data_IF_037936797683
#
_entry.id   IF_037936797683
#
_cell.length_a   1.000
_cell.length_b   1.000
_cell.length_c   1.000
_cell.angle_alpha   90.00
_cell.angle_beta   90.00
_cell.angle_gamma   90.00
#
_symmetry.space_group_name_H-M   'P 1'
#
loop_
_entity.id
_entity.type
_entity.pdbx_description
1 polymer ?
#
# COMPACT_ATOMS: atom_id res chain seq x y z
N UNK A 1 25.21 34.81 12.76
CA UNK A 1 25.14 34.46 11.57
C UNK A 1 24.35 32.93 11.74
N UNK A 2 25.27 31.76 12.24
CA UNK A 2 24.80 30.85 11.90
C UNK A 2 24.01 29.98 12.97
N UNK A 3 23.52 31.02 14.50
CA UNK A 3 22.79 30.44 15.13
C UNK A 3 21.43 30.90 14.18
N UNK A 4 20.67 31.78 13.51
CA UNK A 4 19.72 32.12 12.76
C UNK A 4 19.74 30.63 11.39
N UNK A 5 20.57 30.05 10.93
CA UNK A 5 20.04 29.34 10.16
C UNK A 5 19.50 27.96 10.89
N UNK A 6 19.92 27.76 11.98
CA UNK A 6 19.30 26.64 12.63
C UNK A 6 18.23 26.80 13.26
N UNK A 7 17.58 28.20 13.42
CA UNK A 7 16.29 28.62 13.65
C UNK A 7 15.07 28.35 12.12
N UNK A 8 15.74 28.48 10.88
CA UNK A 8 14.67 28.11 9.63
C UNK A 8 14.86 26.98 9.40
N UNK A 9 13.71 26.50 10.11
CA UNK A 9 13.08 24.97 9.83
C UNK A 9 11.63 25.10 8.90
N UNK A 10 11.00 24.27 8.29
CA UNK A 10 9.35 24.15 7.50
C UNK A 10 8.56 25.17 7.66
N UNK A 11 8.32 25.10 8.55
CA UNK A 11 7.13 26.20 9.09
C UNK A 11 7.90 27.61 9.64
N UNK A 12 8.90 27.86 9.21
CA UNK A 12 9.35 29.25 9.40
C UNK A 12 8.60 30.19 8.67
N UNK A 13 8.71 31.46 9.06
CA UNK A 13 7.65 32.23 7.97
C UNK A 13 8.53 32.79 7.37
N UNK A 14 7.76 32.81 5.93
CA UNK A 14 8.59 33.41 4.68
C UNK A 14 9.07 34.68 4.87
N UNK A 15 8.66 35.95 5.53
CA UNK A 15 9.14 37.21 5.39
C UNK A 15 10.48 36.98 6.83
N UNK A 16 10.20 36.39 7.55
CA UNK A 16 11.59 36.25 8.56
C UNK A 16 12.52 35.29 8.07
N UNK A 17 12.20 34.15 7.44
CA UNK A 17 13.82 33.27 6.89
C UNK A 17 14.04 33.26 5.88
N UNK A 18 12.99 33.95 4.58
CA UNK A 18 13.02 34.03 3.30
C UNK A 18 14.53 35.33 3.37
N UNK A 19 14.37 36.51 3.97
CA UNK A 19 15.89 37.08 4.24
C UNK A 19 17.11 36.75 4.60
N UNK A 20 17.07 35.48 5.38
CA UNK A 20 18.72 34.90 5.95
C UNK A 20 18.79 34.14 5.09
N UNK A 21 17.57 33.66 4.10
CA UNK A 21 17.68 32.39 3.02
C UNK A 21 19.01 33.25 1.91
N UNK A 22 18.28 34.76 1.42
CA UNK A 22 18.60 35.12 0.39
C UNK A 22 20.12 35.64 0.94
N UNK A 23 20.41 35.82 2.00
CA UNK A 23 21.46 36.55 2.33
C UNK A 23 22.72 35.54 2.21
N UNK A 24 22.52 34.02 2.27
CA UNK A 24 23.37 33.26 2.41
C UNK A 24 23.56 32.92 0.75
N UNK A 25 22.25 32.94 -0.35
CA UNK A 25 22.38 32.66 -1.78
C UNK A 25 23.12 33.86 -1.95
N UNK A 26 22.75 35.21 -2.07
CA UNK A 26 23.70 36.42 -2.29
C UNK A 26 25.06 36.18 -2.19
N UNK A 27 25.64 35.76 -0.94
CA UNK A 27 27.33 35.90 -0.64
C UNK A 27 27.78 34.51 -0.71
N UNK A 28 27.49 33.50 -1.35
CA UNK A 28 27.70 32.40 -2.08
C UNK A 28 28.16 32.60 -3.52
N UNK A 29 27.09 33.28 -4.03
CA UNK A 29 26.70 33.63 -5.60
C UNK A 29 28.42 34.75 -5.78
N UNK A 30 28.09 35.44 -5.02
CA UNK A 30 29.11 36.34 -4.87
C UNK A 30 30.87 35.99 -4.81
N UNK A 31 31.14 34.47 -4.17
CA UNK A 31 32.22 34.57 -4.37
C UNK A 31 32.32 32.37 -3.99
N UNK A 32 32.02 32.04 -5.29
CA UNK A 32 31.12 30.84 -5.21
C UNK A 32 32.53 29.45 -5.10
N UNK A 33 33.96 29.74 -5.19
CA UNK A 33 34.82 29.03 -4.91
C UNK A 33 35.99 29.64 -4.35
N UNK A 34 35.20 30.43 -3.47
CA UNK A 34 36.29 31.38 -2.32
C UNK A 34 36.47 31.04 -1.46
N UNK A 35 37.62 31.19 -0.36
CA UNK A 35 37.87 30.78 0.95
C UNK A 35 37.17 30.31 2.13
N UNK A 36 35.57 31.44 1.99
CA UNK A 36 34.35 30.97 2.70
C UNK A 36 33.32 30.51 2.04
N UNK A 37 33.72 29.39 1.00
CA UNK A 37 32.63 28.98 -0.09
C UNK A 37 32.03 28.33 0.85
N UNK A 38 32.94 27.36 1.83
CA UNK A 38 32.32 26.00 2.82
C UNK A 38 31.13 26.86 3.27
N UNK A 39 31.61 28.04 4.29
CA UNK A 39 30.22 28.74 5.55
C UNK A 39 29.14 28.95 4.95
N UNK A 40 29.19 29.13 3.64
CA UNK A 40 27.59 29.33 3.02
C UNK A 40 26.98 28.36 2.07
N UNK A 41 27.73 27.30 2.17
CA UNK A 41 27.34 25.74 1.36
C UNK A 41 26.53 25.20 2.36
N UNK A 42 27.19 25.11 3.54
CA UNK A 42 26.61 24.39 5.05
C UNK A 42 25.44 25.24 5.25
N UNK A 43 25.76 26.53 5.22
CA UNK A 43 24.15 27.50 5.80
C UNK A 43 23.21 27.40 5.22
N UNK A 44 23.93 26.68 4.02
CA UNK A 44 22.18 26.21 2.56
C UNK A 44 21.59 25.08 2.95
N UNK A 45 22.72 24.09 3.05
CA UNK A 45 22.69 22.62 3.59
C UNK A 45 21.97 22.67 4.78
N UNK A 46 22.35 23.42 6.05
CA UNK A 46 21.44 23.36 7.37
C UNK A 46 20.08 24.23 7.24
N UNK A 47 19.34 24.66 6.08
CA UNK A 47 18.05 25.68 5.48
C UNK A 47 17.36 24.91 4.45
N UNK A 48 17.88 23.45 3.58
CA UNK A 48 17.25 23.11 2.69
C UNK A 48 16.24 22.44 3.04
N UNK A 49 15.52 22.14 4.36
CA UNK A 49 14.64 21.47 5.08
C UNK A 49 13.32 22.62 4.52
N UNK A 50 13.75 24.38 4.53
CA UNK A 50 12.38 25.25 4.85
C UNK A 50 12.25 25.76 3.13
N UNK A 51 13.86 25.29 1.92
CA UNK A 51 14.33 25.55 0.81
C UNK A 51 12.75 24.37 -0.13
N UNK A 52 13.15 23.00 0.55
CA UNK A 52 12.64 22.55 -0.46
C UNK A 52 11.37 22.04 -0.08
N UNK A 53 10.75 22.25 0.73
CA UNK A 53 9.33 22.18 1.16
C UNK A 53 8.28 23.23 0.63
N UNK A 54 8.99 24.39 0.00
CA UNK A 54 8.39 25.26 -0.44
C UNK A 54 8.65 25.60 -1.51
N UNK A 55 7.91 24.45 -2.40
CA UNK A 55 7.55 24.99 -4.13
C UNK A 55 7.35 26.24 -5.17
N UNK A 56 7.97 26.73 -6.12
CA UNK A 56 8.01 28.57 -6.61
C UNK A 56 8.42 29.81 -5.44
N UNK A 57 8.99 29.49 -4.36
CA UNK A 57 9.90 30.06 -3.71
C UNK A 57 10.10 30.49 -4.12
N UNK A 58 10.47 32.35 -4.16
CA UNK A 58 11.49 33.58 -5.06
C UNK A 58 13.01 32.54 -4.69
N UNK A 59 13.00 32.16 -3.58
CA UNK A 59 14.58 31.52 -3.17
C UNK A 59 15.26 30.57 -3.82
N UNK A 60 14.22 29.25 -4.07
CA UNK A 60 14.40 27.84 -4.88
C UNK A 60 14.93 27.97 -5.82
N UNK A 61 15.05 28.44 -6.91
CA UNK A 61 15.60 28.44 -7.90
C UNK A 61 16.88 29.21 -7.90
N UNK A 62 17.12 30.43 -6.79
CA UNK A 62 18.56 30.85 -6.75
C UNK A 62 19.37 30.04 -5.92
N UNK A 63 19.02 29.78 -4.69
CA UNK A 63 19.48 28.78 -3.90
C UNK A 63 20.32 27.42 -5.15
N UNK A 64 19.43 26.68 -5.96
CA UNK A 64 19.71 25.91 -6.88
C UNK A 64 21.14 26.36 -7.75
N UNK A 65 21.09 27.69 -7.97
CA UNK A 65 21.96 28.48 -8.88
C UNK A 65 23.39 28.24 -8.18
N UNK A 66 22.84 29.07 -6.90
CA UNK A 66 24.49 29.79 -6.50
C UNK A 66 25.18 28.39 -5.85
N UNK A 67 24.45 27.15 -5.24
CA UNK A 67 25.08 25.86 -5.17
C UNK A 67 25.45 25.41 -6.28
N UNK A 68 25.19 24.90 -7.41
CA UNK A 68 25.69 24.89 -9.28
C UNK A 68 27.08 25.89 -9.00
N UNK A 69 26.67 26.87 -9.14
CA UNK A 69 28.27 28.05 -9.24
C UNK A 69 29.23 27.24 -8.10
N UNK A 70 28.94 27.28 -6.76
CA UNK A 70 29.82 26.77 -6.15
C UNK A 70 30.94 25.38 -6.42
N UNK A 71 29.98 24.39 -6.96
CA UNK A 71 30.18 23.49 -6.87
C UNK A 71 31.28 23.28 -8.37
N UNK A 72 30.52 24.01 -9.35
CA UNK A 72 31.60 24.63 -10.16
C UNK A 72 32.95 24.98 -10.48
N UNK A 73 32.60 25.94 -9.72
CA UNK A 73 34.01 26.95 -9.47
C UNK A 73 35.43 26.10 -8.35
N UNK A 74 34.54 24.98 -8.07
CA UNK A 74 35.39 24.53 -6.90
C UNK A 74 35.95 22.98 -7.37
N UNK A 75 35.59 22.55 -8.72
CA UNK A 75 36.25 22.50 -9.82
C UNK A 75 35.93 20.52 -9.42
N UNK A 76 37.10 19.78 -9.78
CA UNK A 76 37.23 18.29 -9.26
C UNK A 76 38.88 18.32 -8.74
N UNK A 77 38.45 18.65 -7.14
CA UNK A 77 39.14 18.75 -6.77
C UNK A 77 40.59 17.74 -6.70
N UNK A 78 42.12 17.82 -6.46
CA UNK A 78 42.56 16.88 -6.00
C UNK A 78 42.20 15.69 -5.03
N UNK A 79 42.92 14.52 -5.09
CA UNK A 79 42.48 13.43 -4.27
C UNK A 79 43.16 13.90 -2.70
N UNK A 80 42.19 13.96 -1.77
CA UNK A 80 42.69 14.53 -0.62
C UNK A 80 42.93 13.06 0.29
N UNK A 81 43.60 13.49 1.71
CA UNK A 81 44.12 12.65 2.62
C UNK A 81 43.34 12.04 3.44
N UNK A 82 42.06 12.07 3.04
CA UNK A 82 40.87 11.62 4.61
C UNK A 82 40.40 10.53 3.94
N UNK A 83 39.99 9.73 5.00
CA UNK A 83 39.88 8.46 4.74
C UNK A 83 38.32 8.30 4.35
N UNK A 84 37.55 9.25 4.68
CA UNK A 84 36.13 9.19 4.45
C UNK A 84 35.41 10.49 4.91
N UNK A 85 35.09 10.86 3.82
CA UNK A 85 34.10 12.02 3.75
C UNK A 85 32.87 12.35 4.75
N UNK A 86 32.82 13.51 5.69
CA UNK A 86 31.37 13.26 6.20
C UNK A 86 30.04 13.24 5.47
N UNK A 87 29.79 13.44 4.34
CA UNK A 87 28.88 13.24 3.43
C UNK A 87 28.77 11.73 3.24
N UNK A 88 29.16 10.90 3.14
CA UNK A 88 29.52 9.62 3.23
C UNK A 88 28.64 8.88 3.77
N UNK A 89 28.72 9.17 5.20
CA UNK A 89 27.99 8.70 6.76
C UNK A 89 26.56 9.25 6.56
N UNK A 90 26.46 10.56 6.13
CA UNK A 90 24.83 11.72 6.08
C UNK A 90 24.17 10.47 4.82
N UNK A 91 24.80 10.06 3.65
CA UNK A 91 23.88 9.31 2.85
C UNK A 91 23.52 8.08 3.31
N UNK A 92 24.97 7.13 4.10
CA UNK A 92 24.30 5.88 4.41
C UNK A 92 23.48 5.95 5.38
N UNK A 93 22.88 7.26 6.16
CA UNK A 93 21.60 6.87 7.50
C UNK A 93 20.72 7.48 7.23
N UNK A 94 20.01 7.66 5.57
CA UNK A 94 18.79 9.02 4.97
C UNK A 94 18.04 7.12 5.08
N UNK A 95 16.88 7.11 6.36
CA UNK A 95 15.68 6.09 6.87
C UNK A 95 14.54 6.28 5.40
N UNK A 96 13.99 7.78 5.75
CA UNK A 96 12.89 7.79 5.10
C UNK A 96 12.57 9.39 4.29
N UNK A 97 13.45 10.05 4.88
CA UNK A 97 13.63 11.13 3.72
C UNK A 97 14.95 12.00 3.99
N UNK A 98 15.28 12.54 2.64
CA UNK A 98 17.05 12.53 2.47
C UNK A 98 16.71 14.43 3.26
N UNK A 99 15.95 15.05 4.00
CA UNK A 99 16.50 16.13 4.56
C UNK A 99 16.63 15.90 6.13
N UNK A 100 17.00 14.27 6.25
CA UNK A 100 17.41 14.04 7.59
C UNK A 100 19.05 14.74 7.18
N UNK A 101 19.67 14.74 6.51
CA UNK A 101 20.60 15.19 6.17
C UNK A 101 21.20 16.44 6.34
N UNK A 102 20.32 17.17 6.99
CA UNK A 102 20.13 18.78 7.23
C UNK A 102 20.17 18.60 8.47
N UNK A 103 19.69 18.13 9.20
CA UNK A 103 19.21 17.57 10.90
C UNK A 103 20.59 17.68 11.48
N UNK A 104 21.51 17.54 10.87
CA UNK A 104 22.96 17.11 11.90
C UNK A 104 24.54 17.94 11.20
N UNK A 105 23.87 19.03 10.51
CA UNK A 105 24.74 19.71 9.85
C UNK A 105 25.62 20.45 10.71
N UNK A 106 26.92 20.68 10.95
CA UNK A 106 27.71 21.08 12.09
C UNK A 106 27.83 22.35 11.80
N UNK A 107 28.14 22.90 13.44
CA UNK A 107 28.30 24.47 12.61
C UNK A 107 29.66 24.92 11.92
N UNK A 108 29.28 25.87 11.09
CA UNK A 108 29.53 25.91 10.39
C UNK A 108 31.64 26.92 10.32
N UNK A 109 31.12 27.49 11.60
CA UNK A 109 32.60 27.91 12.62
C UNK A 109 33.13 27.11 12.83
N UNK A 110 32.53 26.06 13.45
CA UNK A 110 33.11 24.83 14.04
C UNK A 110 33.67 23.63 13.04
N UNK A 111 33.63 23.66 11.66
CA UNK A 111 33.76 22.56 11.07
C UNK A 111 34.88 22.25 10.95
N UNK A 112 35.60 20.94 11.11
CA UNK A 112 36.58 20.10 10.84
C UNK A 112 37.54 20.18 9.84
N UNK A 113 38.33 20.05 9.42
CA UNK A 113 39.10 19.59 8.23
C UNK A 113 38.34 19.18 7.00
N UNK A 114 38.26 18.01 7.52
CA UNK A 114 37.65 17.07 6.86
C UNK A 114 36.09 17.59 6.20
N UNK A 115 35.60 18.96 6.50
CA UNK A 115 34.41 19.06 6.62
C UNK A 115 34.60 20.56 5.43
N UNK A 116 35.86 21.15 5.66
CA UNK A 116 36.64 22.22 4.48
C UNK A 116 37.13 21.74 3.49
N UNK A 117 37.48 20.34 3.57
CA UNK A 117 37.93 19.83 2.58
C UNK A 117 37.05 20.35 1.24
N UNK A 118 37.57 20.78 0.20
CA UNK A 118 37.45 21.34 -1.31
C UNK A 118 36.72 20.19 -1.96
N UNK A 119 36.60 19.07 -1.65
CA UNK A 119 35.89 17.91 -2.01
C UNK A 119 34.85 17.56 -1.42
N UNK A 120 34.53 17.84 0.02
CA UNK A 120 33.53 17.49 0.95
C UNK A 120 32.59 18.88 0.93
N UNK A 121 32.82 20.09 0.13
CA UNK A 121 32.12 21.26 -0.09
C UNK A 121 31.56 21.08 -1.29
N UNK A 122 32.11 20.52 -2.46
CA UNK A 122 31.51 20.49 -3.41
C UNK A 122 30.67 19.51 -3.48
N UNK A 123 30.50 18.42 -2.92
CA UNK A 123 29.84 17.12 -2.41
C UNK A 123 28.69 17.97 -2.26
N UNK A 124 28.60 18.73 -0.37
CA UNK A 124 27.47 18.96 0.19
C UNK A 124 27.02 19.93 -0.64
N UNK A 125 27.67 20.91 -1.73
CA UNK A 125 26.85 21.82 -2.61
C UNK A 125 25.93 20.51 -3.58
N UNK A 126 26.57 19.67 -3.94
CA UNK A 126 25.76 19.35 -4.52
C UNK A 126 24.64 18.21 -4.59
N UNK A 127 24.90 17.82 -3.15
CA UNK A 127 23.64 17.18 -2.29
C UNK A 127 22.40 17.92 -1.87
N UNK A 128 22.91 19.36 -1.39
CA UNK A 128 21.44 20.27 -0.83
C UNK A 128 21.08 20.42 -2.43
N UNK A 129 21.93 20.82 -3.62
CA UNK A 129 21.38 21.25 -4.79
C UNK A 129 20.30 19.97 -5.56
N UNK A 130 20.30 18.66 -5.00
CA UNK A 130 19.93 18.04 -4.98
C UNK A 130 18.50 17.43 -4.55
N UNK A 131 18.73 17.80 -3.30
CA UNK A 131 17.81 17.67 -2.88
C UNK A 131 16.70 19.06 -2.91
N UNK A 132 16.91 20.10 -3.39
CA UNK A 132 16.17 21.18 -3.78
C UNK A 132 15.63 21.22 -4.91
N UNK A 133 15.90 20.25 -5.57
CA UNK A 133 15.72 19.92 -6.98
C UNK A 133 15.90 18.64 -7.15
N UNK A 134 15.10 17.77 -7.25
CA UNK A 134 15.41 16.24 -7.24
C UNK A 134 15.69 15.97 -8.72
N UNK A 135 16.52 15.05 -9.23
CA UNK A 135 17.14 14.87 -10.49
C UNK A 135 17.53 15.59 -11.25
N UNK A 136 18.25 17.13 -10.55
CA UNK A 136 18.13 17.98 -11.67
C UNK A 136 20.05 18.35 -11.92
N UNK A 137 20.48 17.40 -10.99
CA UNK A 137 22.07 17.62 -10.72
C UNK A 137 22.67 16.40 -10.73
N UNK A 138 23.80 16.45 -11.22
CA UNK A 138 25.07 15.04 -11.79
C UNK A 138 26.13 14.80 -11.19
N UNK A 139 26.41 13.76 -11.02
CA UNK A 139 28.08 13.93 -10.08
C UNK A 139 27.53 13.18 -8.83
N UNK A 140 26.17 12.84 -7.87
CA UNK A 140 25.67 12.57 -7.35
C UNK A 140 26.67 10.92 -7.00
N UNK A 141 27.27 10.63 -5.77
CA UNK A 141 27.41 8.90 -5.61
C UNK A 141 26.57 8.33 -5.50
N UNK A 142 26.54 7.24 -6.55
CA UNK A 142 25.42 5.91 -6.37
C UNK A 142 25.60 5.04 -4.77
N UNK A 143 25.06 6.02 -3.88
CA UNK A 143 25.74 5.51 -2.78
C UNK A 143 24.45 5.18 -1.72
N UNK A 144 23.27 3.88 -2.20
CA UNK A 144 22.14 3.74 -1.76
C UNK A 144 22.31 2.84 -0.13
N UNK A 145 21.78 3.64 0.87
CA UNK A 145 21.59 2.57 2.15
C UNK A 145 21.34 1.26 1.93
N UNK A 146 22.04 1.05 3.00
CA UNK A 146 22.19 -1.09 2.96
C UNK A 146 20.62 -1.19 3.29
N UNK A 147 20.14 -0.41 4.20
CA UNK A 147 18.52 -1.08 5.12
C UNK A 147 17.62 -0.90 3.68
N UNK A 148 17.94 0.15 2.90
CA UNK A 148 17.04 0.41 1.59
C UNK A 148 16.77 -0.83 0.60
N UNK A 149 18.27 -1.07 0.51
CA UNK A 149 18.40 -2.41 -0.67
C UNK A 149 18.06 -3.96 0.26
N UNK A 150 17.77 -3.48 1.70
CA UNK A 150 16.90 -4.80 2.44
C UNK A 150 16.09 -4.47 1.93
N UNK A 151 14.91 -3.38 2.36
CA UNK A 151 13.33 -3.34 2.32
C UNK A 151 12.76 -3.41 0.31
N UNK A 152 13.90 -3.09 -0.34
CA UNK A 152 13.64 -3.22 -1.58
C UNK A 152 13.26 -4.20 -1.51
N UNK A 153 14.20 -5.60 -1.24
CA UNK A 153 14.30 -6.95 -1.47
C UNK A 153 13.10 -7.77 -0.59
N UNK A 154 12.98 -7.23 0.90
CA UNK A 154 11.80 -7.39 1.36
C UNK A 154 9.97 -7.22 0.82
N UNK A 155 9.80 -5.80 0.37
CA UNK A 155 8.67 -5.57 -0.17
C UNK A 155 9.02 -6.26 -1.50
N UNK A 156 9.73 -6.91 -2.49
CA UNK A 156 9.46 -7.37 -3.41
C UNK A 156 9.35 -9.09 -3.38
N UNK A 157 9.54 -9.41 -1.83
CA UNK A 157 9.40 -10.65 -1.85
C UNK A 157 7.66 -10.84 -1.52
N UNK A 158 7.32 -9.76 -0.98
CA UNK A 158 5.69 -9.63 -0.52
C UNK A 158 5.31 -9.71 -1.73
N UNK A 159 5.27 -8.96 -2.56
CA UNK A 159 4.22 -8.67 -3.74
C UNK A 159 4.57 -9.17 -4.52
N UNK A 160 5.91 -10.81 -4.56
CA UNK A 160 6.25 -11.72 -5.61
C UNK A 160 5.26 -13.08 -5.22
N UNK A 161 5.16 -12.87 -3.45
CA UNK A 161 3.53 -13.81 -2.42
C UNK A 161 4.58 -14.61 -1.73
N UNK A 162 6.02 -14.51 -1.94
CA UNK A 162 6.82 -15.59 -1.38
C UNK A 162 7.52 -14.27 -0.04
N UNK A 163 7.11 -14.13 1.01
CA UNK A 163 7.55 -12.88 2.02
C UNK A 163 9.17 -13.80 2.41
N UNK A 164 9.82 -13.09 2.60
CA UNK A 164 11.21 -13.74 3.36
C UNK A 164 11.35 -13.42 4.94
N UNK A 165 11.42 -14.61 5.12
CA UNK A 165 11.67 -14.68 6.96
C UNK A 165 11.82 -13.26 7.44
N UNK A 166 10.88 -13.10 8.37
CA UNK A 166 10.98 -11.43 8.74
C UNK A 166 10.49 -10.43 8.42
N UNK A 167 9.87 -10.43 7.11
CA UNK A 167 9.05 -9.48 6.18
C UNK A 167 7.89 -9.54 6.94
N UNK A 168 7.16 -8.87 7.69
CA UNK A 168 5.39 -8.66 7.95
C UNK A 168 4.89 -8.02 6.60
N UNK A 169 4.06 -8.67 6.11
CA UNK A 169 3.37 -8.31 4.93
C UNK A 169 2.56 -7.07 4.81
N UNK A 170 1.76 -6.73 6.15
CA UNK A 170 1.69 -5.39 6.27
C UNK A 170 2.04 -3.92 6.41
N UNK A 171 3.21 -4.42 6.65
CA UNK A 171 4.54 -3.42 6.96
C UNK A 171 4.65 -2.88 6.03
N UNK A 172 5.24 -4.39 5.27
CA UNK A 172 5.84 -3.58 3.60
C UNK A 172 5.17 -3.19 2.84
N UNK A 173 4.01 -3.68 2.83
CA UNK A 173 3.11 -3.00 2.06
C UNK A 173 2.57 -0.99 1.98
N UNK A 174 2.48 -1.34 3.35
CA UNK A 174 2.10 0.28 3.69
C UNK A 174 3.57 0.98 4.01
N UNK A 175 4.34 0.37 3.67
CA UNK A 175 5.41 1.51 3.94
C UNK A 175 5.63 2.53 3.49
N UNK A 176 5.18 2.77 2.63
CA UNK A 176 4.80 4.18 1.89
C UNK A 176 3.94 5.09 2.45
N UNK A 177 3.08 4.29 3.40
CA UNK A 177 2.53 5.40 4.21
C UNK A 177 3.33 6.41 5.27
N UNK A 178 4.25 5.88 6.00
CA UNK A 178 5.15 6.56 7.24
C UNK A 178 5.32 7.71 5.88
N UNK A 179 4.96 8.31 5.35
CA UNK A 179 5.43 9.61 5.18
C UNK A 179 5.52 10.83 5.58
N UNK A 180 6.61 11.41 5.97
CA UNK A 180 7.47 12.57 6.70
C UNK A 180 6.04 14.03 6.68
N UNK A 181 5.72 14.52 7.91
CA UNK A 181 4.86 15.53 7.65
C UNK A 181 5.40 16.94 6.74
N UNK A 182 6.22 17.17 6.41
CA UNK A 182 6.77 17.91 5.29
C UNK A 182 8.12 17.19 4.35
N UNK A 183 7.63 16.48 3.57
CA UNK A 183 8.39 15.36 2.81
C UNK A 183 9.23 16.35 2.10
N UNK A 184 10.28 15.98 1.49
CA UNK A 184 11.20 16.63 0.34
C UNK A 184 10.17 16.49 -1.16
N UNK A 185 10.54 16.95 -2.15
CA UNK A 185 9.90 16.16 -3.53
C UNK A 185 10.57 14.54 -3.96
N UNK A 186 11.42 14.67 -3.63
CA UNK A 186 12.54 13.08 -3.71
C UNK A 186 11.47 12.15 -3.20
N UNK A 187 11.44 12.64 -1.20
CA UNK A 187 10.93 11.75 -0.97
C UNK A 187 9.47 11.82 -0.72
N UNK A 188 8.29 12.27 -1.58
CA UNK A 188 7.17 12.41 -1.70
C UNK A 188 6.74 11.36 -2.89
N UNK A 189 7.92 11.53 -3.81
CA UNK A 189 7.85 10.76 -5.10
C UNK A 189 8.17 9.47 -4.57
N UNK A 190 8.90 8.77 -3.95
CA UNK A 190 9.43 7.83 -3.48
C UNK A 190 8.36 6.85 -2.62
N UNK A 191 7.95 7.49 -1.58
CA UNK A 191 6.26 7.04 -0.83
C UNK A 191 5.05 6.95 -1.84
N UNK A 192 5.04 7.89 -2.60
CA UNK A 192 3.88 7.68 -3.46
C UNK A 192 3.96 6.37 -4.60
N UNK A 193 5.24 6.18 -5.10
CA UNK A 193 5.60 4.89 -5.89
C UNK A 193 5.66 3.92 -4.93
N UNK A 194 6.01 3.74 -3.81
CA UNK A 194 5.96 2.61 -2.85
C UNK A 194 4.60 2.08 -2.48
N UNK A 195 3.59 2.94 -2.57
CA UNK A 195 2.39 3.18 -2.10
C UNK A 195 1.60 2.30 -3.08
N UNK A 196 1.88 2.83 -4.56
CA UNK A 196 1.37 2.57 -5.62
C UNK A 196 2.01 0.97 -5.94
N UNK A 197 3.35 1.22 -5.63
CA UNK A 197 3.66 -0.91 -5.88
C UNK A 197 2.77 -1.67 -4.78
N UNK A 198 2.50 -1.07 -4.05
CA UNK A 198 1.45 -1.90 -2.78
C UNK A 198 0.39 -1.99 -3.07
N UNK A 199 -0.29 -1.35 -3.67
CA UNK A 199 -1.87 -0.89 -3.98
C UNK A 199 -2.68 -2.47 -4.14
N UNK A 200 -2.35 -3.15 -5.01
CA UNK A 200 -2.94 -4.13 -5.67
C UNK A 200 -2.86 -5.00 -4.56
N UNK A 201 -1.74 -5.12 -4.31
CA UNK A 201 -1.74 -6.21 -3.12
C UNK A 201 -2.43 -6.27 -1.56
N UNK A 202 -2.44 -4.80 -1.54
CA UNK A 202 -3.68 -4.32 -0.26
C UNK A 202 -4.73 -4.65 -0.98
N UNK A 203 -5.11 -4.23 -1.88
CA UNK A 203 -6.35 -4.55 -2.53
C UNK A 203 -7.14 -5.65 -2.85
N UNK A 204 -5.90 -6.86 -2.52
CA UNK A 204 -5.98 -8.25 -2.99
C UNK A 204 -7.38 -8.93 -1.92
N UNK A 205 -7.25 -8.58 -0.86
CA UNK A 205 -7.79 -8.66 0.27
C UNK A 205 -6.67 -9.85 1.08
N UNK A 206 -5.68 -10.31 0.25
CA UNK A 206 -4.31 -11.06 0.78
C UNK A 206 -4.05 -10.44 2.35
N UNK A 207 -4.26 -9.30 2.57
CA UNK A 207 -3.86 -8.58 3.77
C UNK A 207 -5.46 -8.04 4.23
N UNK A 208 -5.80 -8.68 5.58
CA UNK A 208 -6.49 -8.53 6.14
C UNK A 208 -6.84 -7.30 7.60
N UNK A 209 -5.94 -6.78 7.46
CA UNK A 209 -5.49 -5.52 8.27
C UNK A 209 -6.15 -4.27 7.73
N UNK A 210 -7.31 -4.10 8.10
CA UNK A 210 -7.71 -2.67 7.83
C UNK A 210 -6.81 -1.40 7.80
N UNK A 211 -6.37 -1.17 8.98
CA UNK A 211 -5.17 -0.44 8.85
C UNK A 211 -4.40 -0.20 7.77
N UNK A 212 -3.72 -1.20 7.40
CA UNK A 212 -3.31 -1.26 6.18
C UNK A 212 -3.45 -0.20 4.89
N UNK A 213 -5.09 0.21 4.57
CA UNK A 213 -6.04 0.34 3.76
C UNK A 213 -6.46 1.75 4.17
N UNK A 214 -6.69 2.30 5.12
CA UNK A 214 -6.90 3.18 5.93
C UNK A 214 -5.43 3.95 6.49
N UNK A 215 -4.36 3.83 6.34
CA UNK A 215 -3.10 4.48 6.74
C UNK A 215 -2.85 4.90 4.84
N UNK A 216 -2.71 3.91 3.96
CA UNK A 216 -2.57 4.05 2.92
C UNK A 216 -3.27 5.33 2.06
N UNK A 217 -4.24 5.34 2.67
CA UNK A 217 -5.53 6.23 2.05
C UNK A 217 -5.18 7.54 2.81
N UNK A 218 -4.94 7.84 4.07
CA UNK A 218 -4.40 8.92 4.76
C UNK A 218 -3.48 9.43 3.99
N UNK A 219 -2.57 8.76 3.73
CA UNK A 219 -1.25 9.39 3.20
C UNK A 219 -1.67 10.18 1.91
N UNK A 220 -2.14 9.60 0.69
CA UNK A 220 -2.70 9.60 -0.29
C UNK A 220 -3.81 10.75 -0.58
N UNK A 221 -4.55 11.15 0.68
CA UNK A 221 -5.33 12.32 0.84
C UNK A 221 -4.22 13.32 1.48
N UNK A 222 -3.42 13.14 1.88
CA UNK A 222 -2.63 14.47 2.53
C UNK A 222 -1.71 14.41 1.52
N UNK A 223 -1.00 13.67 0.38
CA UNK A 223 -0.53 14.00 -0.55
C UNK A 223 -1.27 14.97 -1.51
N UNK A 224 -2.64 14.17 -1.39
CA UNK A 224 -3.18 15.27 -2.83
C UNK A 224 -3.76 16.89 -2.62
N UNK A 225 -3.15 17.01 -0.80
CA UNK A 225 -4.16 17.96 -0.57
C UNK A 225 -2.53 19.00 -0.70
N UNK A 226 -1.11 18.36 -0.50
CA UNK A 226 -0.18 19.24 -1.18
C UNK A 226 0.40 19.41 -2.80
N UNK A 227 -0.55 18.37 -3.52
CA UNK A 227 -0.34 18.81 -4.77
C UNK A 227 -1.22 18.97 -5.27
N UNK A 228 -2.16 20.43 -4.67
CA UNK A 228 -3.61 21.03 -5.04
C UNK A 228 -2.80 21.55 -6.66
N UNK A 229 -3.87 21.71 -7.11
CA UNK A 229 -3.58 22.64 -8.40
C UNK A 229 -2.53 22.48 -9.34
N UNK A 230 -1.63 21.57 -8.81
CA UNK A 230 -0.49 20.73 -9.95
C UNK A 230 -0.87 20.56 -11.43
N UNK A 231 0.00 21.33 -11.80
CA UNK A 231 -0.02 21.27 -13.51
C UNK A 231 1.40 20.95 -14.02
N UNK A 232 1.71 20.25 -15.03
CA UNK A 232 2.84 19.99 -15.86
C UNK A 232 2.87 20.50 -17.39
N UNK A 233 4.46 20.74 -18.10
CA UNK A 233 4.19 21.09 -19.76
C UNK A 233 4.37 19.61 -20.25
N UNK A 234 4.93 18.61 -19.36
CA UNK A 234 4.99 17.40 -19.68
C UNK A 234 3.54 16.63 -20.39
N UNK A 235 4.12 16.19 -21.26
CA UNK A 235 2.61 15.33 -21.62
C UNK A 235 2.21 14.00 -21.24
N UNK A 236 1.42 13.06 -21.44
CA UNK A 236 1.16 12.05 -20.77
C UNK A 236 2.20 10.52 -21.13
N UNK A 237 2.96 10.98 -22.49
CA UNK A 237 3.47 10.13 -23.19
C UNK A 237 5.18 10.46 -22.41
N UNK A 238 5.53 11.60 -21.89
CA UNK A 238 6.40 11.88 -20.93
C UNK A 238 6.78 11.42 -19.45
N UNK A 239 5.80 11.37 -18.86
CA UNK A 239 5.74 10.71 -17.73
C UNK A 239 5.91 9.27 -17.81
N UNK A 240 6.30 8.86 -16.76
CA UNK A 240 6.74 7.44 -16.51
C UNK A 240 5.82 6.88 -15.48
N UNK A 241 5.77 5.39 -16.04
CA UNK A 241 4.79 4.26 -15.50
C UNK A 241 5.85 3.85 -14.29
N UNK A 242 4.98 3.11 -13.20
CA UNK A 242 5.45 2.26 -12.20
C UNK A 242 5.27 0.68 -12.61
N UNK A 243 6.73 0.39 -12.66
CA UNK A 243 6.63 -1.06 -13.56
C UNK A 243 5.44 -2.00 -12.30
N UNK A 244 5.32 -2.97 -13.12
CA UNK A 244 4.12 -3.79 -12.68
C UNK A 244 5.59 -5.21 -11.77
N UNK A 245 6.55 -5.13 -12.69
CA UNK A 245 7.53 -6.73 -11.81
C UNK A 245 8.34 -5.61 -10.63
N UNK A 246 7.84 -6.55 -9.43
CA UNK A 246 7.86 -5.87 -8.77
C UNK A 246 9.07 -5.39 -7.74
N UNK A 247 10.70 -6.44 -8.39
CA UNK A 247 11.63 -5.87 -8.03
C UNK A 247 11.69 -4.22 -8.15
N UNK A 248 11.38 -3.83 -9.84
CA UNK A 248 11.42 -2.52 -10.46
C UNK A 248 11.12 -1.49 -9.41
N UNK A 249 9.52 -1.84 -9.15
CA UNK A 249 8.59 -0.89 -8.48
C UNK A 249 9.02 -0.84 -7.19
N UNK A 250 9.39 -1.42 -5.93
CA UNK A 250 9.79 -1.60 -5.02
C UNK A 250 11.67 -0.70 -5.40
N UNK A 251 12.13 -1.06 -5.92
CA UNK A 251 13.31 -0.21 -6.36
C UNK A 251 13.30 1.19 -6.44
N UNK A 252 12.32 1.46 -7.56
CA UNK A 252 12.45 2.86 -7.62
C UNK A 252 11.70 3.66 -6.61
N UNK A 253 11.03 3.02 -6.07
CA UNK A 253 10.56 3.61 -4.66
C UNK A 253 11.10 3.68 -3.18
N UNK A 254 11.91 3.11 -3.03
CA UNK A 254 13.53 3.51 -2.06
C UNK A 254 14.33 4.34 -3.35
N UNK A 255 14.59 3.90 -4.37
CA UNK A 255 15.38 5.01 -5.05
C UNK A 255 15.39 6.17 -4.76
N UNK A 256 14.09 6.79 -5.00
CA UNK A 256 13.23 8.24 -5.28
C UNK A 256 13.59 8.97 -3.86
N UNK A 257 14.10 7.93 -2.36
CA UNK A 257 13.84 9.01 -1.26
C UNK A 257 15.15 9.48 -1.19
N UNK A 258 16.35 8.94 -1.73
CA UNK A 258 17.71 9.49 -1.67
C UNK A 258 18.32 10.36 -2.57
N UNK A 259 18.84 11.21 -2.79
CA UNK A 259 19.76 11.50 -4.17
C UNK A 259 20.89 10.48 -4.40
N UNK A 260 21.37 9.41 -3.29
CA UNK A 260 22.49 8.08 -4.31
C UNK A 260 21.49 7.43 -5.08
N UNK A 261 20.02 7.35 -4.36
CA UNK A 261 18.96 6.03 -5.11
C UNK A 261 18.76 6.66 -6.43
N UNK A 262 18.62 8.33 -6.78
CA UNK A 262 18.21 8.67 -7.56
C UNK A 262 19.25 9.01 -8.96
N UNK A 263 20.55 8.83 -8.23
CA UNK A 263 21.46 8.42 -9.59
C UNK A 263 21.89 7.26 -9.62
N UNK A 264 21.47 6.42 -8.97
CA UNK A 264 21.59 4.78 -9.46
C UNK A 264 20.76 4.23 -10.29
N UNK A 265 18.85 5.46 -9.98
CA UNK A 265 18.02 5.26 -11.13
C UNK A 265 18.14 5.93 -12.68
N UNK A 266 19.39 6.96 -12.45
CA UNK A 266 19.99 7.24 -13.40
C UNK A 266 20.49 6.73 -14.69
N UNK A 267 21.31 5.65 -14.12
CA UNK A 267 22.20 4.82 -14.97
C UNK A 267 22.02 3.77 -14.85
N UNK A 268 20.91 2.81 -14.08
CA UNK A 268 20.25 1.57 -14.31
C UNK A 268 19.20 1.22 -14.97
N UNK A 269 18.25 2.01 -14.64
CA UNK A 269 16.78 1.44 -14.80
C UNK A 269 15.64 2.25 -15.18
N UNK A 270 15.77 3.08 -16.35
CA UNK A 270 15.04 3.90 -17.27
C UNK A 270 15.18 4.56 -18.43
N UNK A 271 14.54 4.84 -19.24
CA UNK A 271 14.65 6.17 -20.47
C UNK A 271 14.07 7.40 -19.97
N UNK A 272 13.70 7.32 -18.58
CA UNK A 272 13.02 8.13 -18.03
C UNK A 272 14.03 9.28 -16.67
N UNK A 273 14.14 10.61 -17.21
CA UNK A 273 15.20 10.97 -16.29
C UNK A 273 14.83 10.97 -14.78
N UNK A 274 14.95 11.26 -14.00
CA UNK A 274 14.64 11.31 -12.38
C UNK A 274 14.08 12.75 -12.00
N UNK A 275 14.35 13.36 -12.46
CA UNK A 275 14.00 14.79 -12.36
C UNK A 275 11.91 14.48 -12.84
N UNK A 276 11.41 13.84 -13.93
CA UNK A 276 10.36 13.59 -14.06
C UNK A 276 9.86 12.37 -13.46
N UNK A 277 10.08 11.89 -12.71
CA UNK A 277 9.20 11.24 -11.14
C UNK A 277 9.27 12.28 -10.44
N UNK A 278 9.83 13.63 -10.52
CA UNK A 278 9.05 14.30 -8.87
C UNK A 278 8.26 15.15 -9.59
N UNK A 279 7.81 15.32 -10.83
CA UNK A 279 6.74 16.26 -11.73
C UNK A 279 5.47 16.31 -10.66
N UNK A 280 5.14 17.45 -10.04
CA UNK A 280 3.79 17.51 -9.59
C UNK A 280 2.55 17.09 -9.81
N UNK A 281 2.29 17.52 -11.07
CA UNK A 281 1.33 16.77 -12.05
C UNK A 281 1.21 15.09 -11.98
N UNK A 282 2.22 14.53 -12.30
CA UNK A 282 2.35 13.39 -12.00
C UNK A 282 1.95 12.37 -11.09
N UNK A 283 2.78 13.18 -10.14
CA UNK A 283 2.57 12.53 -8.11
C UNK A 283 1.11 12.96 -7.87
N UNK A 284 0.31 13.47 -8.88
CA UNK A 284 -0.93 13.85 -8.26
C UNK A 284 -2.21 12.68 -9.15
N UNK A 285 -1.65 12.43 -10.30
CA UNK A 285 -2.19 11.60 -10.84
C UNK A 285 -2.16 10.39 -10.61
N UNK A 286 -0.81 10.15 -9.70
CA UNK A 286 -0.64 8.45 -9.22
C UNK A 286 -1.10 8.34 -7.67
N UNK A 287 -1.22 9.66 -7.42
CA UNK A 287 -1.99 9.55 -6.22
C UNK A 287 -3.14 9.28 -6.18
N UNK A 288 -4.23 10.09 -6.73
CA UNK A 288 -5.70 10.00 -7.26
C UNK A 288 -5.63 8.85 -7.70
N UNK A 289 -5.06 7.95 -8.33
CA UNK A 289 -5.27 6.68 -9.47
C UNK A 289 -5.43 5.60 -8.03
N UNK A 290 -4.29 5.67 -7.59
CA UNK A 290 -3.85 4.80 -6.04
C UNK A 290 -5.06 5.17 -4.66
N UNK A 291 -5.73 6.17 -4.89
CA UNK A 291 -6.56 6.64 -3.54
C UNK A 291 -7.46 5.67 -3.79
N UNK A 292 -8.41 5.99 -5.55
CA UNK A 292 -9.36 5.44 -5.80
C UNK A 292 -9.55 3.99 -5.97
N UNK A 293 -8.45 3.49 -6.49
CA UNK A 293 -8.24 1.82 -5.99
C UNK A 293 -8.40 1.54 -5.13
N UNK A 294 -7.81 1.96 -3.61
CA UNK A 294 -7.54 1.55 -2.42
C UNK A 294 -9.60 1.79 -1.70
N UNK A 295 -9.70 2.77 -2.21
CA UNK A 295 -10.91 3.75 -1.49
C UNK A 295 -11.98 2.66 -1.88
N UNK A 296 -12.10 2.01 -3.07
CA UNK A 296 -13.12 0.78 -3.76
C UNK A 296 -12.67 -0.25 -2.93
N UNK A 297 -11.35 -0.74 -2.90
CA UNK A 297 -10.98 -1.96 -2.34
C UNK A 297 -11.13 -2.31 -0.65
N UNK A 298 -11.25 -0.98 -0.15
CA UNK A 298 -11.52 -0.75 1.71
C UNK A 298 -13.33 -1.07 1.09
N UNK A 299 -13.63 -0.38 0.48
CA UNK A 299 -15.57 -0.54 0.61
C UNK A 299 -15.55 -1.43 0.07
N UNK A 300 -15.09 -2.48 -0.16
CA UNK A 300 -15.44 -3.87 -1.18
C UNK A 300 -15.31 -4.85 0.48
N UNK A 301 -13.91 -4.72 0.73
CA UNK A 301 -13.48 -5.66 1.97
C UNK A 301 -14.45 -5.27 3.02
N UNK A 302 -14.54 -3.89 3.84
CA UNK A 302 -14.43 -3.61 4.95
C UNK A 302 -16.09 -2.79 5.06
N UNK A 303 -16.65 -2.49 3.67
CA UNK A 303 -17.85 -1.77 3.64
C UNK A 303 -19.24 -2.61 4.12
N UNK A 304 -20.31 -1.82 3.86
CA UNK A 304 -21.40 -2.51 3.54
C UNK A 304 -21.94 -3.34 2.06
N UNK A 305 -21.92 -4.07 2.11
CA UNK A 305 -22.50 -5.32 0.63
C UNK A 305 -24.19 -4.59 0.29
N UNK A 306 -24.22 -4.56 -0.71
CA UNK A 306 -26.08 -4.84 -1.01
C UNK A 306 -26.28 -6.06 -2.02
N UNK A 307 -26.58 -6.91 -1.46
CA UNK A 307 -27.20 -8.15 -2.05
C UNK A 307 -28.53 -8.25 -2.87
N UNK A 308 -29.47 -6.56 -2.53
CA UNK A 308 -30.57 -7.06 -2.79
C UNK A 308 -30.86 -6.95 -4.29
N UNK A 309 -29.94 -6.82 -5.38
CA UNK A 309 -29.91 -6.94 -6.54
C UNK A 309 -29.93 -8.11 -6.99
N UNK A 310 -29.29 -8.90 -6.14
CA UNK A 310 -29.45 -11.04 -6.86
C UNK A 310 -30.75 -11.55 -6.85
N UNK A 311 -32.02 -10.61 -6.01
CA UNK A 311 -33.02 -11.07 -6.02
C UNK A 311 -33.83 -11.24 -7.53
N UNK A 312 -33.02 -10.69 -8.56
CA UNK A 312 -33.37 -10.77 -9.57
C UNK A 312 -32.67 -11.86 -10.47
N UNK A 313 -31.91 -12.34 -10.22
CA UNK A 313 -30.85 -13.02 -10.67
C UNK A 313 -31.33 -14.57 -9.94
N UNK A 314 -31.46 -15.22 -8.44
CA UNK A 314 -31.70 -16.24 -7.64
C UNK A 314 -33.28 -15.99 -6.89
N UNK A 315 -34.06 -15.52 -7.84
CA UNK A 315 -36.03 -15.83 -7.76
C UNK A 315 -35.98 -15.70 -9.05
N UNK A 316 -37.37 -16.80 -8.91
CA UNK A 316 -38.23 -16.71 -10.19
C UNK A 316 -39.12 -15.59 -9.88
N UNK A 317 -39.96 -15.31 -11.07
CA UNK A 317 -41.30 -14.03 -11.22
C UNK A 317 -42.31 -14.77 -9.99
N UNK A 318 -42.30 -15.80 -9.31
CA UNK A 318 -42.96 -16.09 -8.67
C UNK A 318 -42.52 -16.09 -7.08
N UNK A 319 -41.17 -15.69 -7.03
CA UNK A 319 -40.95 -15.33 -5.82
C UNK A 319 -40.03 -16.91 -4.78
N UNK A 320 -39.82 -17.72 -5.90
CA UNK A 320 -39.38 -19.31 -5.39
C UNK A 320 -37.98 -18.83 -5.66
N UNK A 321 -37.00 -19.86 -5.40
CA UNK A 321 -35.48 -19.88 -5.47
C UNK A 321 -35.68 -20.60 -6.89
N UNK A 322 -34.41 -19.46 -7.88
CA UNK A 322 -34.20 -20.28 -9.01
C UNK A 322 -33.01 -21.66 -8.52
N UNK A 323 -33.18 -22.65 -7.87
CA UNK A 323 -32.45 -23.48 -7.86
C UNK A 323 -31.39 -24.06 -8.49
N UNK A 324 -31.77 -24.10 -9.51
CA UNK A 324 -30.61 -24.74 -10.95
C UNK A 324 -29.53 -23.80 -10.98
N UNK A 325 -29.95 -22.51 -10.80
CA UNK A 325 -28.78 -21.21 -10.96
C UNK A 325 -27.41 -21.13 -9.47
N UNK A 326 -28.50 -21.15 -9.02
CA UNK A 326 -28.18 -21.12 -7.12
C UNK A 326 -26.86 -22.28 -7.14
N UNK A 327 -27.17 -23.64 -7.44
CA UNK A 327 -26.28 -24.52 -7.17
C UNK A 327 -25.55 -24.58 -8.39
N UNK A 328 -25.37 -24.13 -9.75
CA UNK A 328 -24.65 -24.00 -10.53
C UNK A 328 -23.25 -22.88 -9.93
N UNK A 329 -23.75 -21.60 -9.13
CA UNK A 329 -22.29 -20.85 -8.80
C UNK A 329 -21.94 -21.40 -7.28
N UNK A 330 -22.22 -22.77 -6.55
CA UNK A 330 -22.27 -23.56 -5.93
C UNK A 330 -20.92 -24.42 -6.26
N UNK A 331 -20.66 -24.61 -7.56
CA UNK A 331 -19.57 -25.43 -7.65
C UNK A 331 -18.52 -24.62 -7.53
N UNK A 332 -17.49 -25.72 -6.89
CA UNK A 332 -16.31 -25.45 -7.07
C UNK A 332 -15.37 -25.00 -8.55
N UNK A 333 -15.42 -23.87 -8.79
CA UNK A 333 -14.34 -23.49 -10.13
C UNK A 333 -14.47 -22.09 -10.24
N UNK A 334 -13.16 -21.85 -10.70
CA UNK A 334 -12.60 -19.93 -10.63
C UNK A 334 -13.38 -18.87 -10.82
N UNK A 335 -14.28 -19.45 -11.96
CA UNK A 335 -15.30 -18.51 -12.02
C UNK A 335 -16.80 -18.11 -11.10
N UNK A 336 -16.81 -19.16 -10.41
CA UNK A 336 -17.60 -18.64 -9.25
C UNK A 336 -16.79 -18.39 -7.98
N UNK A 337 -16.37 -18.37 -8.04
CA UNK A 337 -15.13 -17.51 -6.95
C UNK A 337 -15.56 -16.13 -6.88
N UNK A 338 -15.77 -15.48 -8.03
CA UNK A 338 -16.12 -13.93 -7.91
C UNK A 338 -17.63 -13.49 -7.80
N UNK A 339 -18.96 -14.91 -6.93
CA UNK A 339 -19.97 -14.98 -6.69
C UNK A 339 -20.06 -15.00 -5.36
N UNK A 340 -18.99 -15.60 -4.81
CA UNK A 340 -19.37 -16.71 -3.52
C UNK A 340 -19.86 -16.08 -2.59
N UNK A 341 -18.94 -14.51 -2.54
CA UNK A 341 -19.24 -14.07 -1.14
C UNK A 341 -20.26 -13.37 -0.80
N UNK A 342 -20.88 -12.71 -2.42
CA UNK A 342 -22.34 -11.89 -2.43
C UNK A 342 -23.47 -12.76 -2.60
N UNK A 343 -22.62 -14.32 -3.02
CA UNK A 343 -24.27 -15.41 -2.52
C UNK A 343 -23.88 -15.89 -1.84
N UNK A 344 -23.75 -16.13 -0.41
CA UNK A 344 -23.44 -16.15 1.00
C UNK A 344 -23.84 -15.01 1.65
N UNK A 345 -23.46 -13.82 1.49
CA UNK A 345 -24.32 -12.52 2.20
C UNK A 345 -25.76 -12.94 1.72
N UNK A 346 -26.05 -13.23 0.45
CA UNK A 346 -27.75 -13.17 0.15
C UNK A 346 -28.59 -14.12 1.15
N UNK A 347 -28.22 -15.58 0.75
CA UNK A 347 -28.56 -16.81 1.39
C UNK A 347 -28.69 -16.62 2.73
N UNK A 348 -27.72 -15.85 3.38
CA UNK A 348 -27.60 -15.60 5.00
C UNK A 348 -28.86 -14.24 5.34
N UNK A 349 -29.01 -13.89 4.48
CA UNK A 349 -29.89 -12.43 5.13
C UNK A 349 -31.34 -12.42 4.51
N UNK A 350 -31.48 -14.05 3.67
CA UNK A 350 -33.13 -14.61 2.83
C UNK A 350 -33.38 -15.36 4.17
N UNK A 351 -32.27 -15.96 4.49
CA UNK A 351 -32.63 -17.17 5.58
C UNK A 351 -32.81 -16.41 6.76
N UNK A 352 -32.13 -15.45 7.64
CA UNK A 352 -32.51 -14.54 8.34
C UNK A 352 -34.30 -13.99 8.82
N UNK A 353 -34.28 -13.20 7.46
CA UNK A 353 -35.58 -12.90 7.17
C UNK A 353 -36.77 -14.23 7.35
N UNK A 354 -36.87 -15.13 7.50
CA UNK A 354 -37.65 -16.13 7.51
C UNK A 354 -38.22 -16.55 6.59
N UNK A 355 -37.28 -16.66 5.13
CA UNK A 355 -38.26 -16.71 3.77
C UNK A 355 -38.04 -18.16 3.38
N UNK A 356 -39.29 -18.70 3.09
CA UNK A 356 -39.45 -19.91 2.81
C UNK A 356 -40.00 -20.75 3.50
N UNK A 357 -40.09 -22.39 3.00
CA UNK A 357 -40.30 -23.15 4.15
C UNK A 357 -38.93 -23.99 4.85
N UNK A 358 -38.85 -24.81 5.38
CA UNK A 358 -37.64 -25.93 6.13
C UNK A 358 -36.77 -26.01 5.07
N UNK A 359 -37.13 -26.45 3.95
CA UNK A 359 -36.33 -27.05 3.32
C UNK A 359 -35.69 -26.00 2.46
N UNK A 360 -36.36 -24.57 1.78
CA UNK A 360 -35.65 -23.45 1.24
C UNK A 360 -34.61 -23.30 2.29
N UNK A 361 -34.87 -23.07 3.90
CA UNK A 361 -33.95 -22.59 4.84
C UNK A 361 -32.88 -23.45 4.95
N UNK A 362 -33.22 -25.14 4.77
CA UNK A 362 -31.44 -26.00 4.93
C UNK A 362 -31.00 -25.35 3.84
N UNK A 363 -31.40 -25.00 2.65
CA UNK A 363 -31.13 -24.69 1.24
C UNK A 363 -29.95 -23.78 1.28
N UNK A 364 -30.49 -22.44 1.70
CA UNK A 364 -29.80 -21.14 2.02
C UNK A 364 -28.57 -21.10 3.28
N UNK A 365 -29.06 -22.17 4.92
CA UNK A 365 -28.00 -22.41 5.08
C UNK A 365 -26.66 -23.19 4.21
N UNK A 366 -26.58 -24.31 3.99
CA UNK A 366 -25.77 -25.56 2.79
C UNK A 366 -25.20 -24.33 1.35
N UNK A 367 -26.59 -23.38 1.19
CA UNK A 367 -25.42 -22.73 -0.44
C UNK A 367 -24.83 -20.96 0.39
N UNK A 368 -24.73 -20.49 1.66
CA UNK A 368 -24.04 -20.01 2.50
C UNK A 368 -22.91 -20.83 2.96
N UNK A 369 -22.86 -21.75 3.37
CA UNK A 369 -21.55 -22.54 3.72
C UNK A 369 -20.77 -23.05 2.54
N UNK A 370 -21.09 -23.40 1.66
CA UNK A 370 -20.89 -23.91 0.24
C UNK A 370 -19.97 -22.46 -0.44
N UNK A 371 -20.83 -21.30 -0.53
CA UNK A 371 -20.32 -20.27 -0.95
C UNK A 371 -19.09 -19.77 -0.62
N UNK A 372 -18.95 -20.07 1.03
CA UNK A 372 -17.71 -19.39 1.40
C UNK A 372 -16.55 -20.34 1.37
N UNK A 373 -16.64 -21.87 1.31
CA UNK A 373 -16.12 -22.77 0.90
C UNK A 373 -15.36 -22.31 -0.82
N UNK A 374 -16.06 -21.53 -1.36
CA UNK A 374 -15.62 -21.46 -3.10
C UNK A 374 -14.92 -19.86 -2.98
N UNK A 375 -14.71 -18.84 -1.69
CA UNK A 375 -14.38 -17.90 -2.42
C UNK A 375 -12.91 -17.91 -1.85
N UNK A 376 -12.29 -17.21 -2.61
CA UNK A 376 -10.99 -17.46 -2.64
C UNK A 376 -9.85 -15.86 -2.61
N UNK A 377 -9.00 -15.15 -1.89
CA UNK A 377 -8.32 -16.27 -0.66
C UNK A 377 -9.05 -17.18 0.02
N UNK A 378 -9.70 -16.23 0.66
CA UNK A 378 -10.67 -16.10 1.39
C UNK A 378 -11.73 -15.21 1.62
N UNK A 379 -12.82 -15.20 1.88
CA UNK A 379 -14.06 -14.29 2.21
C UNK A 379 -13.57 -12.89 3.14
N UNK A 380 -13.73 -11.86 2.93
CA UNK A 380 -13.26 -10.65 3.91
C UNK A 380 -14.43 -10.75 5.23
N UNK A 381 -13.40 -9.76 6.06
CA UNK A 381 -14.11 -9.55 7.26
C UNK A 381 -15.37 -9.23 7.91
N UNK A 382 -16.11 -8.51 6.20
CA UNK A 382 -17.13 -7.85 6.44
C UNK A 382 -18.19 -8.92 5.76
N UNK A 383 -18.23 -10.21 5.17
CA UNK A 383 -18.38 -10.75 4.76
C UNK A 383 -19.35 -11.94 6.51
N UNK A 384 -18.04 -12.18 6.79
CA UNK A 384 -18.32 -12.93 8.03
C UNK A 384 -18.61 -12.34 9.17
N UNK A 385 -18.76 -11.17 9.40
CA UNK A 385 -19.67 -10.86 10.22
C UNK A 385 -20.85 -10.62 9.89
N UNK A 386 -21.41 -10.64 8.76
CA UNK A 386 -22.96 -10.59 7.89
C UNK A 386 -23.58 -12.12 7.96
N UNK A 387 -22.60 -13.22 8.07
CA UNK A 387 -23.20 -14.51 7.94
C UNK A 387 -23.17 -15.29 9.19
N UNK A 388 -22.29 -14.55 10.47
CA UNK A 388 -21.83 -15.31 11.31
C UNK A 388 -23.31 -15.44 12.33
N UNK A 389 -24.06 -14.77 12.16
CA UNK A 389 -25.64 -14.98 13.14
C UNK A 389 -26.37 -16.24 12.54
N UNK A 390 -25.44 -16.66 11.32
CA UNK A 390 -26.53 -17.70 10.86
C UNK A 390 -26.28 -18.99 11.25
N UNK A 391 -24.58 -19.18 11.97
CA UNK A 391 -23.72 -20.48 12.15
C UNK A 391 -23.91 -20.38 13.51
N UNK A 392 -23.94 -19.24 13.95
CA UNK A 392 -24.40 -19.00 15.58
C UNK A 392 -25.30 -19.72 16.08
N UNK A 393 -26.47 -19.87 15.12
CA UNK A 393 -28.17 -20.08 15.10
C UNK A 393 -28.06 -21.66 15.11
N UNK A 394 -27.16 -21.99 14.20
CA UNK A 394 -26.39 -23.80 13.94
C UNK A 394 -25.90 -24.61 15.33
N UNK A 395 -24.81 -24.02 15.48
CA UNK A 395 -23.78 -24.31 16.09
C UNK A 395 -24.86 -24.77 17.90
N UNK A 396 -25.63 -23.85 17.78
CA UNK A 396 -26.61 -23.92 19.22
C UNK A 396 -27.57 -24.78 19.33
N UNK A 397 -27.94 -25.17 18.18
CA UNK A 397 -29.31 -26.50 18.16
C UNK A 397 -28.47 -27.79 18.79
N UNK A 398 -29.35 -27.89 20.06
CA UNK A 398 -28.90 -28.94 20.49
C UNK A 398 -29.23 -30.38 20.15
N UNK A 399 -28.13 -31.07 19.34
CA UNK A 399 -27.87 -32.31 18.78
C UNK A 399 -28.86 -33.34 19.33
N UNK A 400 -29.44 -34.47 19.01
CA UNK A 400 -30.18 -35.75 19.33
C UNK A 400 -29.25 -36.54 20.27
N UNK A 401 -29.76 -37.15 20.84
CA UNK A 401 -28.82 -37.96 22.13
C UNK A 401 -28.42 -39.45 20.78
N UNK A 402 -29.62 -39.58 20.15
CA UNK A 402 -29.63 -40.56 18.59
C UNK A 402 -29.92 -40.45 17.33
N UNK A 403 -29.32 -40.34 16.50
CA UNK A 403 -29.83 -39.99 15.19
C UNK A 403 -30.13 -40.91 14.33
N UNK A 404 -31.58 -40.50 13.93
CA UNK A 404 -32.56 -41.98 13.43
C UNK A 404 -31.73 -42.28 11.66
N UNK A 405 -30.73 -41.62 11.26
CA UNK A 405 -29.72 -41.59 10.25
C UNK A 405 -28.32 -42.34 10.50
N UNK A 406 -28.43 -42.48 11.75
CA UNK A 406 -26.99 -42.94 12.65
C UNK A 406 -25.77 -42.00 12.55
N UNK A 407 -24.62 -42.36 11.85
CA UNK A 407 -23.72 -41.73 11.51
C UNK A 407 -23.35 -40.91 10.34
N UNK A 408 -24.47 -41.68 9.49
CA UNK A 408 -24.20 -40.67 7.99
C UNK A 408 -24.64 -39.87 7.65
N UNK A 409 -23.67 -38.79 7.71
CA UNK A 409 -24.17 -37.10 7.78
C UNK A 409 -23.24 -36.71 6.34
N UNK A 410 -24.30 -35.92 5.41
CA UNK A 410 -23.41 -35.58 4.34
C UNK A 410 -22.40 -34.33 4.38
N UNK A 411 -22.53 -33.55 5.37
CA UNK A 411 -21.77 -32.14 5.56
C UNK A 411 -22.13 -31.66 4.75
N UNK A 412 -21.86 -30.09 4.13
CA UNK A 412 -21.97 -29.46 3.02
C UNK A 412 -21.99 -30.54 1.43
N UNK A 413 -21.81 -31.62 1.73
CA UNK A 413 -22.24 -32.17 0.56
C UNK A 413 -21.02 -33.07 -0.44
N UNK A 414 -19.91 -32.16 0.74
CA UNK A 414 -18.15 -32.94 0.07
C UNK A 414 -18.64 -34.29 0.35
N UNK A 415 -17.59 -34.99 -0.42
CA UNK A 415 -17.62 -36.63 -0.27
C UNK A 415 -18.78 -37.25 -0.90
N UNK A 416 -19.59 -36.85 -1.26
CA UNK A 416 -20.98 -37.59 -2.05
C UNK A 416 -20.45 -38.02 -3.15
N UNK A 417 -20.70 -39.26 -4.15
CA UNK A 417 -20.37 -39.36 -5.33
C UNK A 417 -21.24 -38.33 -6.28
N UNK A 418 -20.58 -38.30 -6.94
CA UNK A 418 -20.85 -36.95 -8.34
C UNK A 418 -21.11 -35.37 -7.84
N UNK A 419 -21.65 -34.79 -8.68
CA UNK A 419 -21.55 -33.21 -8.20
C UNK A 419 -22.47 -32.56 -6.71
N UNK A 420 -21.54 -31.85 -5.72
CA UNK A 420 -22.62 -31.09 -5.35
C UNK A 420 -23.62 -30.33 -5.52
N UNK A 421 -23.44 -30.03 -6.46
CA UNK A 421 -24.72 -28.62 -6.88
C UNK A 421 -25.96 -29.33 -7.27
N UNK A 422 -25.83 -31.02 -7.65
CA UNK A 422 -26.45 -31.82 -7.84
C UNK A 422 -27.27 -32.28 -6.67
N UNK A 423 -26.63 -32.61 -6.15
CA UNK A 423 -27.36 -32.56 -4.35
C UNK A 423 -28.16 -32.08 -3.71
N UNK A 424 -27.53 -30.98 -3.62
CA UNK A 424 -27.82 -29.55 -3.21
C UNK A 424 -29.64 -29.30 -4.28
N UNK A 425 -29.23 -29.28 -5.13
CA UNK A 425 -30.36 -28.77 -6.37
C UNK A 425 -31.73 -29.93 -6.17
N UNK A 426 -31.20 -31.10 -5.95
CA UNK A 426 -32.31 -32.01 -5.36
C UNK A 426 -32.57 -32.06 -4.09
N UNK A 427 -32.18 -32.15 -2.85
CA UNK A 427 -32.53 -31.62 -1.98
C UNK A 427 -33.36 -30.57 -2.03
N UNK A 428 -33.02 -29.37 -2.30
CA UNK A 428 -34.23 -27.91 -2.58
C UNK A 428 -35.44 -28.19 -3.39
N UNK A 429 -35.62 -29.10 -4.75
CA UNK A 429 -36.47 -29.12 -5.52
C UNK A 429 -36.44 -30.77 -6.17
N UNK A 430 -36.87 -31.48 -5.17
CA UNK A 430 -36.81 -33.61 -5.57
C UNK A 430 -37.44 -33.40 -7.21
N UNK A 431 -38.92 -32.67 -7.52
CA UNK A 431 -39.46 -32.71 -8.21
C UNK A 431 -38.59 -32.41 -9.32
N UNK A 432 -38.39 -31.35 -9.50
CA UNK A 432 -37.75 -30.62 -10.64
C UNK A 432 -36.33 -31.24 -11.23
N UNK A 433 -35.42 -31.64 -10.25
CA UNK A 433 -34.06 -32.59 -10.44
C UNK A 433 -33.68 -33.55 -9.90
N UNK A 434 -33.15 -34.40 -10.45
CA UNK A 434 -33.31 -36.07 -10.92
C UNK A 434 -32.46 -36.46 -9.33
N UNK A 435 -32.82 -37.15 -8.43
CA UNK A 435 -32.21 -37.82 -7.81
C UNK A 435 -30.71 -38.52 -7.48
N UNK A 436 -29.44 -37.71 -7.82
CA UNK A 436 -28.11 -37.92 -7.73
C UNK A 436 -27.86 -39.21 -7.13
N UNK A 437 -26.75 -40.09 -7.63
CA UNK A 437 -26.26 -41.27 -6.84
C UNK A 437 -26.02 -40.90 -5.42
N UNK A 438 -25.78 -41.48 -4.23
CA UNK A 438 -25.54 -41.65 -2.93
C UNK A 438 -26.56 -40.18 -2.45
N UNK A 439 -27.54 -39.77 -2.51
CA UNK A 439 -28.51 -38.89 -1.83
C UNK A 439 -28.85 -39.46 -0.89
N UNK A 440 -29.04 -38.29 -0.01
CA UNK A 440 -29.65 -38.58 1.45
C UNK A 440 -30.94 -37.31 1.67
N UNK A 441 -31.62 -38.31 2.63
CA UNK A 441 -32.96 -38.16 2.72
C UNK A 441 -32.80 -36.37 3.80
N UNK A 442 -33.84 -35.82 3.62
CA UNK A 442 -33.97 -34.39 4.51
C UNK A 442 -33.80 -34.16 5.43
N UNK A 443 -34.15 -35.64 6.57
CA UNK A 443 -33.68 -35.51 7.90
C UNK A 443 -32.17 -35.48 8.11
N UNK A 444 -31.53 -36.60 6.78
CA UNK A 444 -30.36 -36.35 7.21
C UNK A 444 -29.45 -35.22 6.93
N UNK A 445 -29.82 -34.15 5.94
CA UNK A 445 -29.28 -32.78 5.72
C UNK A 445 -29.61 -32.20 6.87
N UNK A 446 -30.79 -32.05 7.25
CA UNK A 446 -31.38 -31.16 8.73
C UNK A 446 -30.87 -31.55 9.83
N UNK A 447 -30.28 -32.17 9.72
CA UNK A 447 -29.96 -33.32 11.31
C UNK A 447 -28.97 -31.93 12.18
N UNK A 448 -29.09 -31.63 13.58
CA UNK A 448 -28.27 -30.95 14.36
C UNK A 448 -26.69 -31.53 13.80
N UNK A 449 -26.76 -32.15 14.17
CA UNK A 449 -25.41 -33.29 14.25
C UNK A 449 -24.77 -33.51 12.79
N UNK A 450 -25.22 -32.59 11.74
CA UNK A 450 -24.61 -32.35 10.41
C UNK A 450 -24.25 -30.70 10.18
N UNK A 451 -25.40 -29.85 10.62
CA UNK A 451 -25.42 -28.65 10.37
C UNK A 451 -24.76 -27.88 11.58
N UNK A 452 -24.36 -28.42 13.21
CA UNK A 452 -23.40 -27.86 13.99
C UNK A 452 -22.02 -28.05 13.79
N UNK A 453 -21.14 -29.12 13.42
CA UNK A 453 -20.41 -29.34 12.72
C UNK A 453 -19.89 -28.37 11.70
N UNK A 454 -20.40 -28.13 11.05
CA UNK A 454 -20.34 -27.56 9.57
C UNK A 454 -20.58 -26.07 9.64
N UNK A 455 -21.28 -25.71 10.74
CA UNK A 455 -21.36 -24.23 11.17
C UNK A 455 -20.09 -24.13 12.40
N UNK A 456 -19.51 -24.81 13.67
CA UNK A 456 -18.42 -24.46 14.23
C UNK A 456 -16.90 -24.58 13.13
N UNK A 457 -16.68 -25.22 12.15
CA UNK A 457 -15.85 -25.16 11.07
C UNK A 457 -15.71 -23.60 10.87
N UNK A 458 -17.10 -22.89 10.43
CA UNK A 458 -16.87 -21.97 9.97
C UNK A 458 -16.59 -20.70 11.16
N UNK A 459 -17.33 -20.74 12.09
CA UNK A 459 -16.85 -20.06 13.28
C UNK A 459 -15.35 -20.22 13.90
N UNK A 460 -14.72 -21.01 14.01
CA UNK A 460 -13.50 -21.37 14.34
C UNK A 460 -12.47 -20.94 13.20
N UNK A 461 -12.75 -20.82 11.99
CA UNK A 461 -12.17 -19.96 11.14
C UNK A 461 -12.59 -18.71 10.88
N UNK A 462 -13.61 -18.16 11.39
CA UNK A 462 -13.70 -16.42 11.00
C UNK A 462 -13.19 -16.02 13.38
N UNK A 463 -13.24 -16.79 13.95
CA UNK A 463 -11.91 -16.34 15.43
C UNK A 463 -10.92 -16.29 15.10
N UNK A 464 -10.25 -17.19 13.95
CA UNK A 464 -8.89 -16.86 13.67
C UNK A 464 -8.46 -15.57 12.76
N UNK A 465 -9.54 -15.23 11.69
CA UNK A 465 -9.77 -13.91 11.48
C UNK A 465 -10.17 -12.52 12.03
N UNK A 466 -10.53 -12.61 12.98
CA UNK A 466 -10.89 -11.71 14.35
C UNK A 466 -9.58 -11.41 14.92
N UNK A 467 -8.75 -12.26 14.94
CA UNK A 467 -7.71 -12.23 15.34
C UNK A 467 -6.99 -11.82 15.05
N UNK A 468 -6.56 -12.19 13.78
CA UNK A 468 -5.56 -11.98 12.68
C UNK A 468 -5.90 -10.01 12.08
N UNK A 469 -7.25 -9.86 12.18
CA UNK A 469 -7.84 -8.28 11.74
C UNK A 469 -7.35 -7.15 12.91
N UNK A 470 -7.20 -7.69 14.48
CA UNK A 470 -7.32 -7.01 15.55
C UNK A 470 -5.63 -7.14 16.32
N UNK A 471 -4.89 -7.50 15.00
CA UNK A 471 -3.34 -7.14 15.73
C UNK A 471 -2.78 -6.10 14.91
N UNK A 472 -2.97 -5.33 16.22
CA UNK A 472 -1.75 -4.08 15.84
C UNK A 472 -0.23 -3.84 15.47
#
# INVERSE_FOLDING_TARGET
MTAAWKQVGPESPADEAGPVVLDCIRRLAADPGGERAHVWVYGLLSMTRYIATREGAAVTGPAVEALRAAYRAIGDPPPCGHETHPYESALDGIESDELSVCADVPDPVLLGAEHRCPHAVAMAARIAAEIIAPGTVEGIPDRVPEHHEGNIRDLASVLHGYPRGGADPAYEIAAGSWMPTHPSRGALAGHLVLLRAGCWYAASGMIRQRWVLDDMIEALEDALVRLDGAACAHTDEEHPEVSEDPDTAAGTGYYLLTPGGRARLREGYGDALPDVWTCPALLRDLAQDTRDHLTEARDRLFGERLTGHLDAEYLRADGELAVGRIAERLEPCSSNETYAEDLALWAARRHAKGTGDARERLFLFLAAARSLDNAYPDPPSSVYRSVRPLFEEAASAPPPDTCPHGDDHPGTGDGLPGEVSAHLAHLCAPESFPEPEGARPLDAWACPRNLAPVAEEWLESMEQWDEEADEE
#
